data_IF_365743770134
#
_entry.id   IF_365743770134
#
_cell.length_a   1.000
_cell.length_b   1.000
_cell.length_c   1.000
_cell.angle_alpha   90.00
_cell.angle_beta   90.00
_cell.angle_gamma   90.00
#
_symmetry.space_group_name_H-M   'P 1'
#
loop_
_entity.id
_entity.type
_entity.pdbx_description
1 polymer ?
#
# COMPACT_ATOMS: atom_id res chain seq x y z
N UNK A 1 -18.32 16.68 4.98
CA UNK A 1 -16.84 16.97 4.77
C UNK A 1 -15.83 16.87 6.49
N UNK A 2 -15.35 15.75 6.77
CA UNK A 2 -14.40 15.82 8.02
C UNK A 2 -13.08 16.51 7.38
N UNK A 3 -13.35 17.88 7.31
CA UNK A 3 -11.86 18.08 7.35
C UNK A 3 -11.71 18.69 9.02
N UNK A 4 -10.35 18.09 9.30
CA UNK A 4 -9.83 18.97 11.06
C UNK A 4 -9.69 20.28 10.40
N UNK A 5 -10.11 20.96 12.07
CA UNK A 5 -9.91 22.63 11.38
C UNK A 5 -8.74 22.95 11.51
N UNK A 6 -8.00 23.99 11.48
CA UNK A 6 -7.07 24.72 11.08
C UNK A 6 -6.33 24.80 12.61
N UNK A 7 -5.18 24.42 12.93
CA UNK A 7 -4.37 24.00 13.87
C UNK A 7 -4.68 23.15 14.58
N UNK A 8 -5.63 22.00 14.44
CA UNK A 8 -5.92 20.64 14.96
C UNK A 8 -4.80 19.82 15.15
N UNK A 9 -4.23 19.23 16.78
CA UNK A 9 -2.89 18.68 16.83
C UNK A 9 -2.93 17.51 16.19
N UNK A 10 -4.04 16.56 15.70
CA UNK A 10 -4.28 15.67 14.71
C UNK A 10 -3.37 16.04 13.50
N UNK A 11 -3.16 17.09 12.70
CA UNK A 11 -2.85 17.10 11.57
C UNK A 11 -1.70 16.30 11.52
N UNK A 12 -0.90 16.14 10.81
CA UNK A 12 0.27 15.92 10.49
C UNK A 12 0.49 14.25 11.66
N UNK A 13 -0.86 13.67 11.43
CA UNK A 13 -0.67 12.10 12.10
C UNK A 13 -1.41 11.10 11.75
N UNK A 14 -1.32 9.65 11.79
CA UNK A 14 -2.01 8.63 10.86
C UNK A 14 -3.41 8.79 11.36
N UNK A 15 -3.62 8.87 12.53
CA UNK A 15 -5.31 9.36 13.30
C UNK A 15 -6.05 9.98 12.24
N UNK A 16 -5.44 11.57 12.17
CA UNK A 16 -6.09 12.82 11.58
C UNK A 16 -6.50 12.16 9.99
N UNK A 17 -5.47 11.13 9.31
CA UNK A 17 -5.70 10.94 8.23
C UNK A 17 -6.45 9.43 7.67
N UNK A 18 -6.18 8.66 9.27
CA UNK A 18 -7.33 7.50 8.80
C UNK A 18 -8.71 7.96 9.40
N UNK A 19 -8.54 8.28 10.68
CA UNK A 19 -10.11 8.71 11.17
C UNK A 19 -10.80 9.46 11.06
N UNK A 20 -10.21 10.75 11.16
CA UNK A 20 -10.59 12.37 10.90
C UNK A 20 -11.24 12.73 9.30
N UNK A 21 -10.00 11.61 8.09
CA UNK A 21 -10.22 11.80 7.05
C UNK A 21 -9.79 13.16 6.70
N UNK A 22 -8.64 13.71 6.93
CA UNK A 22 -7.48 14.50 6.76
C UNK A 22 -6.77 14.25 5.80
N UNK A 23 -6.62 15.10 4.40
CA UNK A 23 -5.86 15.10 3.23
C UNK A 23 -4.86 15.80 2.81
N UNK A 24 -4.68 17.03 4.50
CA UNK A 24 -3.64 17.91 4.01
C UNK A 24 -2.01 17.18 3.76
N UNK A 25 -1.08 17.59 3.05
CA UNK A 25 -0.07 16.76 3.03
C UNK A 25 1.05 16.43 4.71
N UNK A 26 0.66 17.16 5.32
CA UNK A 26 1.43 16.68 7.24
C UNK A 26 0.20 14.93 7.07
N UNK A 27 -0.53 15.02 6.71
CA UNK A 27 -1.10 14.02 7.07
C UNK A 27 -0.80 12.78 6.05
N UNK A 28 -0.77 13.00 4.90
CA UNK A 28 -0.40 12.13 3.72
C UNK A 28 0.85 11.63 3.83
N UNK A 29 2.00 12.14 4.36
CA UNK A 29 3.68 12.25 4.94
C UNK A 29 3.51 11.10 5.85
N UNK A 30 2.83 11.45 7.17
CA UNK A 30 2.28 10.72 8.28
C UNK A 30 1.90 9.42 8.32
N UNK A 31 0.96 9.41 7.00
CA UNK A 31 0.35 8.06 6.40
C UNK A 31 1.23 7.10 5.57
N UNK A 32 2.25 8.13 4.74
CA UNK A 32 2.94 7.20 3.93
C UNK A 32 4.21 6.43 4.52
N UNK A 33 4.65 7.16 5.57
CA UNK A 33 5.80 7.05 6.61
C UNK A 33 5.31 5.78 7.41
N UNK A 34 3.94 5.35 8.28
CA UNK A 34 3.50 4.64 8.87
C UNK A 34 3.29 3.43 8.15
N UNK A 35 2.91 3.70 6.86
CA UNK A 35 2.77 2.87 5.75
C UNK A 35 3.65 1.71 5.52
N UNK A 36 4.78 2.76 5.55
CA UNK A 36 6.02 2.15 5.30
C UNK A 36 6.61 1.18 6.35
N UNK A 37 6.68 1.61 7.28
CA UNK A 37 7.02 1.00 9.01
C UNK A 37 6.67 -0.13 9.14
N UNK A 38 4.99 -0.39 8.53
CA UNK A 38 3.85 -1.58 8.33
C UNK A 38 4.40 -2.34 7.40
N UNK A 39 4.95 -1.53 6.48
CA UNK A 39 5.02 -2.73 5.03
C UNK A 39 6.82 -3.40 5.20
N UNK A 40 7.32 -2.82 5.93
CA UNK A 40 9.03 -3.47 6.76
C UNK A 40 8.86 -4.03 7.44
N UNK A 41 7.61 -4.16 8.32
CA UNK A 41 7.73 -5.42 9.51
C UNK A 41 7.37 -6.15 9.23
N UNK A 42 6.19 -6.08 8.19
CA UNK A 42 5.77 -7.88 7.13
C UNK A 42 6.74 -8.53 6.78
N UNK A 43 7.66 -7.46 5.88
CA UNK A 43 8.44 -8.51 4.76
C UNK A 43 9.79 -8.92 6.02
N UNK A 44 10.24 -8.20 7.26
CA UNK A 44 11.07 -8.58 8.10
C UNK A 44 10.88 -10.13 8.98
N UNK A 45 9.21 -10.03 9.25
CA UNK A 45 8.76 -10.57 9.81
C UNK A 45 8.03 -12.45 8.85
N UNK A 46 8.42 -11.89 7.97
CA UNK A 46 8.33 -13.38 6.92
C UNK A 46 7.05 -14.72 7.37
N UNK A 47 6.01 -13.90 8.29
CA UNK A 47 4.87 -14.33 8.71
C UNK A 47 4.05 -14.83 7.34
N UNK A 48 3.62 -13.45 6.89
CA UNK A 48 2.91 -13.69 5.56
C UNK A 48 3.45 -15.02 4.48
N UNK A 49 4.60 -14.38 3.74
CA UNK A 49 4.87 -15.42 2.81
C UNK A 49 5.47 -16.99 3.08
N UNK A 50 5.90 -17.10 4.90
CA UNK A 50 6.27 -18.46 4.91
C UNK A 50 4.81 -19.62 5.92
N UNK A 51 3.83 -18.59 5.73
CA UNK A 51 2.68 -19.34 6.70
C UNK A 51 1.69 -20.62 5.60
N UNK A 52 1.62 -21.59 6.04
CA UNK A 52 1.03 -22.77 5.15
C UNK A 52 -0.46 -22.81 4.65
N UNK A 53 -0.88 -21.95 5.13
CA UNK A 53 -2.15 -21.43 4.48
C UNK A 53 -2.24 -19.90 4.00
N UNK A 54 -1.51 -19.84 3.12
CA UNK A 54 -1.27 -18.41 2.44
C UNK A 54 -1.28 -18.59 1.01
N UNK A 55 -2.41 -18.22 0.31
CA UNK A 55 -2.86 -18.02 -1.15
C UNK A 55 -1.71 -17.39 -1.61
N UNK A 56 -0.99 -17.93 -2.40
CA UNK A 56 0.36 -17.37 -3.34
C UNK A 56 -0.24 -17.38 -4.70
N UNK A 57 0.34 -16.67 -5.23
CA UNK A 57 -0.09 -16.37 -7.20
C UNK A 57 -0.31 -14.57 -7.01
N UNK A 58 -0.91 -14.10 -6.04
CA UNK A 58 -1.50 -12.82 -6.36
C UNK A 58 -0.55 -11.45 -6.38
N UNK A 59 -0.43 -10.64 -6.88
CA UNK A 59 -0.14 -9.55 -7.30
C UNK A 59 0.61 -8.93 -5.91
N UNK A 60 -0.59 -8.96 -4.82
CA UNK A 60 -0.40 -8.40 -3.44
C UNK A 60 0.68 -8.99 -2.78
N UNK A 61 0.51 -10.66 -2.80
CA UNK A 61 1.66 -11.48 -2.08
C UNK A 61 2.88 -11.26 -2.61
N UNK A 62 3.58 -10.23 -4.01
CA UNK A 62 4.52 -10.05 -4.41
C UNK A 62 4.69 -8.44 -3.63
N UNK A 63 3.81 -7.92 -3.89
CA UNK A 63 4.24 -6.33 -3.01
C UNK A 63 4.55 -6.71 -1.60
N UNK A 64 3.78 -7.48 -0.95
CA UNK A 64 4.26 -7.85 0.41
C UNK A 64 5.71 -8.70 0.76
N UNK A 65 6.68 -9.24 -0.32
CA UNK A 65 7.41 -9.40 0.13
C UNK A 65 7.81 -11.82 -0.62
N UNK A 66 6.76 -11.79 -0.98
CA UNK A 66 7.05 -12.97 -1.54
C UNK A 66 7.67 -12.98 -2.84
N UNK A 67 8.57 -13.87 -2.96
CA UNK A 67 9.22 -14.29 -4.33
C UNK A 67 9.02 -15.41 -5.24
N UNK A 68 8.25 -16.15 -5.29
CA UNK A 68 7.79 -17.41 -6.33
C UNK A 68 7.23 -16.79 -7.18
N UNK A 69 7.36 -17.99 -8.34
CA UNK A 69 7.25 -17.67 -9.67
C UNK A 69 5.47 -17.25 -9.79
N UNK A 70 4.47 -18.15 -9.31
CA UNK A 70 3.30 -17.70 -9.16
C UNK A 70 3.00 -16.30 -8.58
N UNK A 71 3.38 -15.88 -7.99
CA UNK A 71 3.60 -14.04 -7.43
C UNK A 71 4.29 -13.00 -8.09
N UNK A 72 5.48 -13.56 -9.11
CA UNK A 72 5.88 -12.89 -9.83
C UNK A 72 5.05 -12.73 -11.08
N UNK A 73 4.52 -14.09 -11.83
CA UNK A 73 3.90 -13.59 -12.69
C UNK A 73 2.68 -12.81 -12.76
N UNK A 74 1.60 -12.95 -11.25
CA UNK A 74 0.44 -12.28 -11.55
C UNK A 74 1.13 -10.56 -11.19
N UNK A 75 2.09 -10.38 -10.38
CA UNK A 75 2.47 -8.98 -10.28
C UNK A 75 3.34 -8.46 -11.50
N UNK A 76 3.61 -9.11 -12.65
CA UNK A 76 3.63 -8.90 -13.97
C UNK A 76 2.73 -8.78 -15.10
N UNK A 77 1.80 -9.59 -14.82
CA UNK A 77 0.45 -9.46 -15.77
C UNK A 77 -0.46 -7.98 -15.70
N UNK A 78 -0.25 -7.88 -13.89
CA UNK A 78 -0.99 -6.85 -13.58
C UNK A 78 -0.22 -5.53 -13.85
N UNK A 79 1.29 -5.53 -14.04
CA UNK A 79 2.07 -4.65 -14.40
C UNK A 79 1.84 -4.55 -16.11
N UNK A 80 1.39 -5.46 -16.65
CA UNK A 80 1.09 -5.34 -18.52
C UNK A 80 -0.29 -4.70 -18.57
N UNK A 81 -0.75 -5.07 -17.50
CA UNK A 81 -2.21 -4.68 -17.73
C UNK A 81 -2.24 -3.38 -17.44
N UNK A 82 -2.00 -2.91 -16.66
CA UNK A 82 -1.87 -0.69 -16.10
C UNK A 82 -0.77 -0.89 -17.28
N UNK A 83 0.08 -1.16 -18.10
CA UNK A 83 0.63 -0.06 -19.05
C UNK A 83 -0.32 -0.01 -20.31
N UNK A 84 -1.10 -1.24 -20.20
CA UNK A 84 -2.06 -1.23 -21.92
C UNK A 84 -2.79 -0.50 -21.25
N UNK A 85 -3.67 -0.25 -20.16
CA UNK A 85 -4.56 0.65 -20.12
C UNK A 85 -4.21 2.16 -20.35
N UNK A 86 -3.37 2.71 -19.85
CA UNK A 86 -2.22 3.78 -19.72
C UNK A 86 -2.27 4.72 -21.01
N UNK A 87 -1.52 3.13 -21.95
CA UNK A 87 -1.44 3.37 -23.47
C UNK A 87 -2.55 3.52 -24.02
N UNK A 88 -3.43 2.68 -24.15
CA UNK A 88 -5.50 3.56 -24.17
C UNK A 88 -5.52 4.73 -24.51
N UNK A 89 -5.53 5.38 -22.79
CA UNK A 89 -5.98 6.64 -22.31
C UNK A 89 -5.31 7.75 -22.82
N UNK A 90 -3.41 7.37 -23.64
CA UNK A 90 -2.63 8.39 -24.14
C UNK A 90 -2.74 8.70 -24.92
N UNK A 91 -3.69 7.93 -26.33
CA UNK A 91 -3.83 7.35 -27.39
C UNK A 91 -5.11 8.47 -27.76
#
# INVERSE_FOLDING_TARGET
MSELAEGDPRHGTQNGYGNHKCRCDACREANRIKHGEYMTRIRESGELAELPNVVHGTSYRYDVGCRCDPCREAHNAKSRATKARLRERNK
#
